data_IF_283220164248
#
_entry.id   IF_283220164248
#
_cell.length_a   1.000
_cell.length_b   1.000
_cell.length_c   1.000
_cell.angle_alpha   90.00
_cell.angle_beta   90.00
_cell.angle_gamma   90.00
#
_symmetry.space_group_name_H-M   'P 1'
#
loop_
_entity.id
_entity.type
_entity.pdbx_description
1 polymer ?
#
# COMPACT_ATOMS: atom_id res chain seq x y z
N UNK A 1 -48.30 34.83 -27.33
CA UNK A 1 -49.25 33.15 -27.35
C UNK A 1 -47.72 32.42 -26.32
N UNK A 2 -48.51 31.52 -26.05
CA UNK A 2 -47.77 29.88 -25.02
C UNK A 2 -46.69 29.73 -25.49
N UNK A 3 -46.19 28.96 -24.15
CA UNK A 3 -45.06 27.81 -23.97
C UNK A 3 -45.57 26.81 -24.67
N UNK A 4 -43.99 26.11 -25.34
CA UNK A 4 -44.11 24.58 -25.34
C UNK A 4 -42.75 24.28 -24.79
N UNK A 5 -42.40 23.32 -23.97
CA UNK A 5 -41.48 23.16 -23.21
C UNK A 5 -40.50 21.82 -24.01
N UNK A 6 -39.22 21.54 -23.40
CA UNK A 6 -38.92 19.68 -23.98
C UNK A 6 -37.97 19.98 -22.28
N UNK A 7 -38.17 19.19 -21.32
CA UNK A 7 -37.59 18.87 -20.53
C UNK A 7 -36.08 18.14 -21.23
N UNK A 8 -35.03 18.74 -21.11
CA UNK A 8 -33.67 17.70 -21.42
C UNK A 8 -33.38 17.37 -20.06
N UNK A 9 -33.84 16.23 -20.07
CA UNK A 9 -33.09 15.83 -18.52
C UNK A 9 -32.06 15.85 -18.31
N UNK A 10 -31.28 16.20 -18.21
CA UNK A 10 -29.89 15.99 -17.34
C UNK A 10 -29.51 15.08 -16.64
N UNK A 11 -29.05 14.00 -17.85
CA UNK A 11 -28.69 12.60 -16.68
C UNK A 11 -27.36 13.44 -16.30
N UNK A 12 -27.72 13.71 -14.84
CA UNK A 12 -26.78 13.10 -14.24
C UNK A 12 -26.02 12.16 -13.36
N UNK A 13 -25.38 11.77 -14.59
CA UNK A 13 -24.10 10.66 -14.44
C UNK A 13 -23.53 10.85 -12.94
N UNK A 14 -23.81 10.26 -11.70
CA UNK A 14 -23.63 9.89 -10.12
C UNK A 14 -22.21 9.92 -10.94
N UNK A 15 -21.34 10.40 -10.28
CA UNK A 15 -20.22 10.46 -9.87
C UNK A 15 -20.07 9.51 -9.17
N UNK A 16 -19.66 8.54 -9.63
CA UNK A 16 -19.28 7.09 -8.45
C UNK A 16 -17.81 7.87 -7.56
N UNK A 17 -18.16 7.94 -6.61
CA UNK A 17 -16.82 8.27 -5.36
C UNK A 17 -15.53 7.82 -5.26
N UNK A 18 -15.38 6.75 -6.77
CA UNK A 18 -14.31 5.81 -6.62
C UNK A 18 -13.16 6.47 -7.86
N UNK A 19 -11.95 6.03 -7.55
CA UNK A 19 -10.70 6.26 -8.62
C UNK A 19 -11.47 5.99 -10.25
N UNK A 20 -11.35 6.84 -10.99
CA UNK A 20 -11.79 5.89 -12.62
C UNK A 20 -10.71 5.23 -13.12
N UNK A 21 -9.79 4.91 -12.52
CA UNK A 21 -8.39 3.92 -12.72
C UNK A 21 -8.47 3.03 -12.51
N UNK A 22 -9.18 2.57 -11.09
CA UNK A 22 -8.97 1.55 -9.96
C UNK A 22 -9.47 0.49 -10.88
N UNK A 23 -10.70 0.46 -10.86
CA UNK A 23 -11.04 -1.27 -11.33
C UNK A 23 -11.56 -1.57 -12.56
N UNK A 24 -10.30 -1.92 -12.91
CA UNK A 24 -10.13 -1.77 -14.58
C UNK A 24 -9.25 -3.01 -14.81
N UNK A 25 -9.74 -4.14 -13.98
CA UNK A 25 -8.47 -5.53 -14.11
C UNK A 25 -8.64 -5.90 -15.76
N UNK A 26 -9.13 -5.84 -16.73
CA UNK A 26 -8.65 -5.93 -17.65
C UNK A 26 -7.59 -5.04 -18.63
N UNK A 27 -7.39 -3.91 -18.04
CA UNK A 27 -6.50 -3.07 -18.58
C UNK A 27 -4.94 -3.04 -17.11
N UNK A 28 -5.47 -3.26 -16.28
CA UNK A 28 -4.48 -4.15 -15.41
C UNK A 28 -3.85 -5.33 -15.73
N UNK A 29 -4.56 -6.00 -16.78
CA UNK A 29 -3.39 -7.23 -17.11
C UNK A 29 -2.86 -7.16 -18.09
N UNK A 30 -3.36 -6.23 -19.22
CA UNK A 30 -2.83 -5.30 -20.24
C UNK A 30 -1.59 -4.34 -19.75
N UNK A 31 -1.28 -3.76 -19.38
CA UNK A 31 -0.07 -3.39 -18.35
C UNK A 31 0.92 -4.53 -17.73
N UNK A 32 0.45 -4.87 -17.14
CA UNK A 32 1.82 -6.20 -16.84
C UNK A 32 1.79 -6.78 -17.98
N UNK A 33 1.28 -7.25 -18.99
CA UNK A 33 1.80 -7.78 -20.29
C UNK A 33 2.44 -6.65 -21.44
N UNK A 34 2.59 -5.51 -21.02
CA UNK A 34 3.28 -4.63 -21.84
C UNK A 34 4.91 -4.43 -20.77
N UNK A 35 5.05 -4.37 -19.29
CA UNK A 35 5.55 -4.34 -18.92
C UNK A 35 6.93 -5.19 -18.81
N UNK A 36 6.15 -6.31 -19.09
CA UNK A 36 7.06 -7.77 -19.26
C UNK A 36 7.79 -7.87 -20.50
N UNK A 37 7.32 -7.00 -21.02
CA UNK A 37 7.96 -7.18 -22.56
C UNK A 37 9.21 -6.02 -22.43
N UNK A 38 9.11 -5.78 -21.80
CA UNK A 38 10.23 -4.43 -21.56
C UNK A 38 11.44 -4.42 -20.60
N UNK A 39 12.90 -3.69 -20.54
CA UNK A 39 13.56 -4.06 -19.51
C UNK A 39 13.77 -2.45 -19.19
N UNK A 40 14.52 -2.63 -17.74
CA UNK A 40 14.75 -1.48 -16.87
C UNK A 40 13.79 -0.26 -17.01
N UNK A 41 12.72 -1.08 -16.76
CA UNK A 41 11.55 0.54 -16.38
C UNK A 41 11.57 1.31 -15.12
N UNK A 42 11.56 2.45 -14.85
CA UNK A 42 11.85 3.21 -14.16
C UNK A 42 10.43 3.70 -12.83
N UNK A 43 10.45 4.22 -12.01
CA UNK A 43 8.87 4.42 -11.76
C UNK A 43 7.75 5.57 -12.74
N UNK A 44 8.37 5.86 -13.07
CA UNK A 44 8.17 7.54 -14.11
C UNK A 44 7.39 6.82 -15.67
N UNK A 45 8.17 5.80 -15.78
CA UNK A 45 7.83 4.71 -16.95
C UNK A 45 6.84 3.63 -16.89
N UNK A 46 6.15 3.47 -15.64
CA UNK A 46 5.62 2.63 -15.16
C UNK A 46 4.16 3.51 -15.22
N UNK A 47 4.28 4.85 -14.67
CA UNK A 47 3.12 6.12 -14.32
C UNK A 47 2.67 5.96 -16.25
N UNK A 48 3.61 6.41 -17.30
CA UNK A 48 3.37 6.95 -18.24
C UNK A 48 2.80 5.71 -19.11
N UNK A 49 2.94 4.50 -18.53
CA UNK A 49 2.48 3.07 -19.59
C UNK A 49 1.30 3.29 -18.77
N UNK A 50 0.65 3.36 -17.52
CA UNK A 50 -0.52 3.33 -17.10
C UNK A 50 -1.38 4.33 -17.43
N UNK A 51 -0.72 5.56 -17.47
CA UNK A 51 -1.65 7.04 -18.01
C UNK A 51 -2.11 6.41 -19.52
N UNK A 52 -0.98 5.19 -20.67
CA UNK A 52 -1.10 5.62 -22.13
C UNK A 52 -2.71 4.64 -21.84
N UNK A 53 -2.17 3.01 -20.85
CA UNK A 53 -3.86 2.10 -21.07
C UNK A 53 -4.62 2.49 -20.53
N UNK A 54 -4.81 3.57 -19.83
CA UNK A 54 -5.77 4.68 -18.91
C UNK A 54 -6.38 3.49 -17.89
N UNK A 55 -5.13 2.53 -16.81
CA UNK A 55 -5.12 1.91 -16.02
C UNK A 55 -4.24 2.90 -14.64
N UNK A 56 -4.72 2.70 -13.48
CA UNK A 56 -3.85 2.91 -12.02
C UNK A 56 -2.12 2.42 -12.32
N UNK A 57 -1.18 3.16 -12.36
CA UNK A 57 -0.02 2.75 -11.93
C UNK A 57 0.56 1.91 -11.18
N UNK A 58 -0.13 2.65 -9.72
CA UNK A 58 0.17 1.68 -8.61
C UNK A 58 -0.39 0.31 -8.40
N UNK A 59 -1.89 0.08 -8.59
CA UNK A 59 -2.41 -0.98 -8.71
C UNK A 59 -2.32 -1.73 -9.74
N UNK A 60 -1.60 -1.43 -10.98
CA UNK A 60 -1.05 -2.58 -11.79
C UNK A 60 0.35 -2.79 -11.78
N UNK A 61 1.33 -2.00 -11.03
CA UNK A 61 2.41 -2.90 -10.68
C UNK A 61 2.91 -3.52 -9.75
N UNK A 62 1.69 -3.13 -7.81
CA UNK A 62 1.63 -3.73 -6.96
C UNK A 62 0.75 -5.31 -7.56
N UNK A 63 0.00 -4.96 -8.59
CA UNK A 63 -0.45 -6.74 -9.05
C UNK A 63 0.63 -7.51 -9.42
N UNK A 64 1.72 -7.25 -9.90
CA UNK A 64 3.10 -7.41 -9.97
C UNK A 64 4.06 -8.21 -9.13
N UNK A 65 3.80 -7.82 -7.61
CA UNK A 65 4.63 -8.39 -6.69
C UNK A 65 4.49 -9.59 -6.30
N UNK A 66 3.73 -10.66 -6.89
CA UNK A 66 3.67 -12.09 -6.27
C UNK A 66 4.86 -12.63 -7.15
N UNK A 67 5.17 -12.28 -8.68
CA UNK A 67 5.61 -13.08 -9.90
C UNK A 67 6.74 -11.73 -9.85
N UNK A 68 7.36 -10.96 -9.17
CA UNK A 68 8.73 -10.39 -9.28
C UNK A 68 9.45 -10.78 -8.63
N UNK A 69 11.16 -11.15 -9.33
CA UNK A 69 12.01 -11.56 -8.69
C UNK A 69 12.60 -10.29 -7.41
N UNK A 70 12.97 -8.96 -7.62
CA UNK A 70 12.75 -7.80 -6.34
C UNK A 70 11.94 -6.73 -6.05
N UNK A 71 11.80 -6.84 -5.35
CA UNK A 71 10.75 -5.82 -4.88
C UNK A 71 11.53 -4.88 -4.00
N UNK A 72 11.71 -3.54 -4.39
CA UNK A 72 12.76 -2.34 -3.11
C UNK A 72 11.22 -1.58 -2.79
N UNK A 73 11.03 -1.56 -1.71
CA UNK A 73 10.51 -1.14 -0.91
C UNK A 73 10.90 -0.26 0.56
N UNK A 74 10.03 1.04 1.13
CA UNK A 74 10.31 1.68 2.01
C UNK A 74 10.24 0.28 3.23
N UNK A 75 10.92 0.98 4.28
CA UNK A 75 10.75 0.46 5.37
C UNK A 75 9.77 0.58 5.99
N UNK A 76 8.75 1.07 5.88
CA UNK A 76 7.63 0.92 6.70
C UNK A 76 6.59 -0.03 6.56
N UNK A 77 6.34 -0.13 4.92
CA UNK A 77 6.02 -1.10 4.59
C UNK A 77 6.47 -2.84 4.40
N UNK A 78 8.05 -3.07 4.79
CA UNK A 78 8.64 -4.09 5.40
C UNK A 78 8.37 -4.08 6.59
N UNK A 79 8.10 -3.66 7.57
CA UNK A 79 7.99 -3.47 9.02
C UNK A 79 6.34 -3.69 9.12
N UNK A 80 5.17 -2.96 8.89
CA UNK A 80 4.06 -3.31 9.35
C UNK A 80 3.37 -4.28 8.62
N UNK A 81 2.89 -5.08 9.75
CA UNK A 81 2.31 -6.54 9.11
C UNK A 81 0.71 -5.92 8.44
N UNK A 82 0.19 -4.62 8.71
CA UNK A 82 -1.05 -4.36 7.36
C UNK A 82 -0.45 -4.02 6.27
N UNK A 83 0.65 -2.89 6.51
CA UNK A 83 1.50 -3.06 4.74
C UNK A 83 1.99 -3.90 4.19
N UNK A 84 2.23 -5.27 4.94
CA UNK A 84 2.44 -6.35 4.89
C UNK A 84 1.37 -6.94 3.76
N UNK A 85 0.25 -7.01 4.17
CA UNK A 85 -1.46 -7.64 3.28
C UNK A 85 -1.79 -6.72 2.84
N UNK A 86 -1.64 -5.67 3.26
CA UNK A 86 -1.55 -4.27 1.73
C UNK A 86 -0.47 -4.68 1.16
N UNK A 87 -0.45 -4.47 -0.33
CA UNK A 87 1.21 -4.78 -1.20
C UNK A 87 0.62 -5.89 -1.63
N UNK A 88 0.80 -6.91 -0.62
CA UNK A 88 0.94 -8.64 -1.42
C UNK A 88 2.31 -9.38 -0.29
N UNK A 89 2.85 -9.12 0.52
CA UNK A 89 4.19 -9.15 0.44
C UNK A 89 3.91 -10.18 1.51
N UNK A 90 4.57 -11.61 1.09
CA UNK A 90 4.93 -12.71 1.93
C UNK A 90 6.10 -13.00 2.10
N UNK A 91 6.79 -12.85 3.44
CA UNK A 91 8.48 -12.77 3.28
C UNK A 91 8.62 -14.03 4.31
N UNK A 92 7.78 -15.54 3.58
CA UNK A 92 8.15 -17.26 4.30
C UNK A 92 8.70 -17.02 2.50
N UNK A 93 10.17 -18.06 2.83
CA UNK A 93 10.73 -18.34 1.56
C UNK A 93 11.62 -16.66 0.72
N UNK A 94 11.90 -15.93 0.94
CA UNK A 94 12.04 -14.89 0.50
C UNK A 94 13.51 -14.49 1.63
N UNK A 95 14.54 -13.48 0.96
CA UNK A 95 15.53 -13.27 1.43
C UNK A 95 15.35 -11.57 1.57
N UNK A 96 15.72 -11.15 2.65
CA UNK A 96 15.22 -9.92 3.20
C UNK A 96 16.54 -8.94 3.47
N UNK A 97 16.81 -7.99 2.77
CA UNK A 97 18.06 -7.16 2.46
C UNK A 97 17.43 -5.98 3.23
N UNK A 98 18.32 -5.46 4.29
CA UNK A 98 17.76 -3.61 4.87
C UNK A 98 18.99 -3.54 4.40
N UNK A 99 18.98 -2.53 3.25
CA UNK A 99 20.15 -1.28 3.17
C UNK A 99 20.15 -0.62 4.06
N UNK A 100 21.41 0.46 4.34
CA UNK A 100 21.36 0.92 5.13
C UNK A 100 20.90 1.01 7.26
N UNK A 101 21.01 -0.22 7.41
CA UNK A 101 20.07 -0.96 8.78
C UNK A 101 20.61 0.16 9.65
N UNK A 102 21.80 0.65 9.93
CA UNK A 102 21.73 2.01 10.83
C UNK A 102 20.91 2.80 10.84
N UNK A 103 19.93 2.98 10.08
CA UNK A 103 18.70 4.34 9.92
C UNK A 103 17.26 3.44 10.28
N UNK A 104 17.32 2.11 10.82
CA UNK A 104 16.18 1.45 11.25
C UNK A 104 15.93 1.64 12.40
N UNK A 105 16.42 2.48 13.15
CA UNK A 105 15.82 2.70 14.45
C UNK A 105 14.89 3.62 14.70
N UNK A 106 14.90 4.86 13.75
CA UNK A 106 13.49 6.21 13.83
C UNK A 106 12.47 5.90 13.14
N UNK A 107 12.78 4.80 12.37
CA UNK A 107 11.53 4.66 11.70
C UNK A 107 10.39 3.35 12.93
N UNK A 108 11.35 2.49 12.91
CA UNK A 108 10.84 1.58 14.11
C UNK A 108 9.92 2.08 15.53
N UNK A 109 10.89 2.89 16.13
CA UNK A 109 10.19 3.56 17.29
C UNK A 109 9.28 4.68 16.70
N UNK A 110 9.21 5.22 15.96
CA UNK A 110 7.99 6.24 15.12
C UNK A 110 6.74 5.48 14.73
N UNK A 111 6.70 4.16 14.23
CA UNK A 111 5.65 3.68 13.85
C UNK A 111 5.11 2.41 15.07
N UNK A 112 5.63 2.53 15.82
CA UNK A 112 5.44 1.95 17.30
C UNK A 112 5.10 3.14 18.39
N UNK A 113 5.82 4.29 18.41
CA UNK A 113 5.07 5.15 19.31
C UNK A 113 3.38 5.91 19.25
N UNK A 114 2.69 6.65 20.28
CA UNK A 114 1.79 7.19 20.13
C UNK A 114 1.75 8.26 21.17
N UNK A 115 2.08 9.34 20.27
CA UNK A 115 1.49 10.64 21.15
C UNK A 115 0.19 11.58 21.55
N UNK A 116 -0.03 10.83 22.80
CA UNK A 116 -1.64 11.39 23.01
C UNK A 116 -1.45 12.91 23.66
N UNK A 117 -2.53 13.92 23.00
CA UNK A 117 -2.85 14.87 23.57
C UNK A 117 -4.15 15.44 24.12
N UNK A 118 -3.88 15.79 25.59
CA UNK A 118 -4.87 15.77 26.24
C UNK A 118 -6.06 16.77 26.32
N UNK A 119 -6.82 16.23 26.46
CA UNK A 119 -8.01 16.75 27.72
C UNK A 119 -8.21 15.88 28.42
N UNK A 120 -8.85 15.63 29.47
CA UNK A 120 -9.23 15.28 30.71
C UNK A 120 -10.10 13.40 30.12
N UNK A 121 -10.62 13.60 29.65
CA UNK A 121 -11.77 12.89 28.74
C UNK A 121 -10.84 11.45 28.03
N UNK A 122 -9.91 11.88 27.11
CA UNK A 122 -9.29 11.03 26.51
C UNK A 122 -8.23 10.85 27.05
N UNK A 123 -7.79 10.41 28.02
CA UNK A 123 -6.95 9.48 29.09
C UNK A 123 -7.19 8.26 29.29
N UNK A 124 -8.46 7.92 29.80
CA UNK A 124 -9.07 6.70 29.80
C UNK A 124 -8.80 5.90 28.19
N UNK A 125 -9.04 6.55 26.86
CA UNK A 125 -9.31 6.29 25.71
C UNK A 125 -7.94 5.85 25.46
N UNK A 126 -6.54 6.94 25.59
CA UNK A 126 -5.43 6.39 25.29
C UNK A 126 -4.76 5.53 25.96
N UNK A 127 -5.49 4.96 27.04
CA UNK A 127 -4.30 4.27 27.73
C UNK A 127 -5.17 2.53 27.30
N UNK A 128 -6.62 2.93 27.00
CA UNK A 128 -6.93 1.54 26.07
C UNK A 128 -6.09 1.18 24.78
N UNK A 129 -5.79 2.47 23.84
CA UNK A 129 -5.22 2.71 22.25
C UNK A 129 -3.84 1.70 22.79
N UNK A 130 -2.85 2.17 23.88
CA UNK A 130 -1.67 1.96 24.10
C UNK A 130 -1.57 0.38 24.20
N UNK A 131 -2.40 -0.35 25.29
CA UNK A 131 -2.31 -1.49 25.63
C UNK A 131 -2.39 -2.31 24.42
N UNK A 132 -3.52 -2.35 23.44
CA UNK A 132 -3.86 -2.46 22.06
C UNK A 132 -2.63 -2.84 21.40
N UNK A 133 -2.19 -1.87 21.14
CA UNK A 133 -0.93 -1.73 20.23
C UNK A 133 0.43 -2.57 20.26
N UNK A 134 0.74 -2.53 22.06
CA UNK A 134 1.41 -3.15 22.43
C UNK A 134 1.61 -5.27 22.47
N UNK A 135 0.18 -5.33 22.55
CA UNK A 135 -0.39 -6.70 21.96
C UNK A 135 0.66 -7.17 20.76
N UNK A 136 -0.37 -5.78 19.43
CA UNK A 136 0.26 -6.34 18.34
C UNK A 136 1.18 -6.74 18.04
N UNK A 137 2.43 -5.49 18.47
CA UNK A 137 3.38 -5.31 18.75
C UNK A 137 4.26 -6.32 18.98
N UNK A 138 3.81 -7.24 20.24
CA UNK A 138 4.31 -8.36 20.78
C UNK A 138 4.52 -9.80 19.43
N UNK A 139 3.23 -9.62 18.37
CA UNK A 139 3.37 -10.49 17.43
C UNK A 139 4.24 -10.31 16.68
N UNK A 140 4.32 -9.39 16.07
CA UNK A 140 5.42 -8.62 14.91
C UNK A 140 6.74 -9.19 15.11
N UNK A 141 7.15 -8.92 16.47
CA UNK A 141 8.79 -9.24 17.01
C UNK A 141 9.09 -10.69 16.83
N UNK A 142 8.26 -11.66 17.26
CA UNK A 142 8.66 -12.53 16.65
C UNK A 142 9.16 -13.26 15.35
N UNK A 143 8.19 -12.66 14.60
CA UNK A 143 8.47 -13.23 12.80
C UNK A 143 10.01 -12.45 12.16
N UNK A 144 10.28 -11.28 12.80
CA UNK A 144 12.20 -10.76 12.21
C UNK A 144 13.18 -11.94 13.14
N UNK A 145 12.97 -11.77 14.23
CA UNK A 145 13.36 -12.50 15.55
C UNK A 145 13.66 -13.95 14.98
N UNK A 146 12.84 -14.66 14.75
CA UNK A 146 12.80 -16.50 14.20
C UNK A 146 13.65 -16.81 12.95
N UNK A 147 13.73 -15.59 12.02
CA UNK A 147 14.62 -15.57 10.64
C UNK A 147 16.04 -15.12 10.87
N UNK A 148 16.47 -14.68 12.05
CA UNK A 148 17.85 -14.23 12.13
C UNK A 148 18.28 -15.38 12.79
N UNK A 149 17.99 -15.87 13.59
CA UNK A 149 18.71 -17.36 14.35
C UNK A 149 18.37 -18.61 13.32
N UNK A 150 18.33 -18.24 12.18
CA UNK A 150 18.34 -19.76 11.23
C UNK A 150 19.30 -19.34 9.75
N UNK A 151 20.32 -18.37 10.39
CA UNK A 151 21.98 -18.94 9.48
C UNK A 151 23.29 -18.88 10.16
N UNK A 152 23.07 -19.88 11.09
CA UNK A 152 23.91 -20.81 12.21
C UNK A 152 23.61 -22.17 11.49
#
# INVERSE_FOLDING_TARGET
MQTLGVEGRTRQTKVSSGCLMLRKHKLQRQFRDEISQLVALDIKDLVRIGISIGTCPYYGSRSMVPAADLVVLPYQSLLSKSSREMLGLNLKNNIVIIDEAHNLADPLISMHDAKITLSERLVRVGLSFIYDKSIDTLQDHNYMGEHCNRMH
#
